data_IF_079985775624
#
_entry.id   IF_079985775624
#
_cell.length_a   1.000
_cell.length_b   1.000
_cell.length_c   1.000
_cell.angle_alpha   90.00
_cell.angle_beta   90.00
_cell.angle_gamma   90.00
#
_symmetry.space_group_name_H-M   'P 1'
#
loop_
_entity.id
_entity.type
_entity.pdbx_description
1 polymer ?
#
# COMPACT_ATOMS: atom_id res chain seq x y z
N UNK A 1 16.90 -44.37 -37.24
CA UNK A 1 16.64 -42.93 -37.38
C UNK A 1 17.81 -42.31 -37.29
N UNK A 2 18.30 -41.65 -38.06
CA UNK A 2 18.99 -40.27 -38.16
C UNK A 2 18.17 -38.70 -38.11
N UNK A 3 18.20 -38.57 -36.76
CA UNK A 3 18.21 -37.56 -36.54
C UNK A 3 19.02 -35.98 -37.16
N UNK A 4 18.47 -35.02 -37.83
CA UNK A 4 19.04 -34.21 -38.62
C UNK A 4 19.48 -33.16 -37.90
N UNK A 5 20.87 -32.89 -37.95
CA UNK A 5 21.56 -31.47 -36.96
C UNK A 5 21.11 -30.07 -37.29
N UNK A 6 20.05 -29.85 -38.27
CA UNK A 6 19.01 -29.01 -38.52
C UNK A 6 18.36 -28.20 -37.60
N UNK A 7 17.83 -29.59 -36.98
CA UNK A 7 16.64 -29.47 -35.64
C UNK A 7 16.90 -29.08 -34.45
N UNK A 8 18.32 -29.11 -34.16
CA UNK A 8 18.96 -28.52 -32.91
C UNK A 8 19.08 -27.69 -32.66
N UNK A 9 19.43 -26.71 -33.05
CA UNK A 9 20.11 -25.66 -33.96
C UNK A 9 19.03 -24.37 -33.64
N UNK A 10 17.39 -24.91 -33.80
CA UNK A 10 16.19 -24.04 -33.73
C UNK A 10 15.65 -24.20 -32.17
N UNK A 11 16.26 -25.20 -31.64
CA UNK A 11 15.55 -25.53 -30.29
C UNK A 11 16.61 -24.58 -29.50
N UNK A 12 17.89 -24.50 -29.33
CA UNK A 12 18.93 -24.24 -28.54
C UNK A 12 19.11 -22.90 -28.39
N UNK A 13 18.55 -22.09 -29.56
CA UNK A 13 18.29 -20.16 -29.92
C UNK A 13 16.95 -19.68 -29.09
N UNK A 14 16.26 -20.92 -28.36
CA UNK A 14 14.86 -19.81 -28.02
C UNK A 14 15.33 -19.84 -26.54
N UNK A 15 15.86 -20.64 -26.18
CA UNK A 15 15.86 -20.80 -24.54
C UNK A 15 16.96 -19.86 -23.69
N UNK A 16 17.71 -19.01 -24.45
CA UNK A 16 18.34 -18.26 -24.02
C UNK A 16 18.80 -16.67 -23.58
N UNK A 17 17.40 -16.24 -24.07
CA UNK A 17 16.36 -14.72 -23.80
C UNK A 17 15.29 -14.86 -22.68
N UNK A 18 15.07 -15.91 -21.94
CA UNK A 18 14.57 -16.36 -20.39
C UNK A 18 14.84 -15.48 -19.32
N UNK A 19 16.01 -15.42 -19.53
CA UNK A 19 16.58 -14.98 -17.99
C UNK A 19 17.59 -13.90 -17.28
N UNK A 20 17.41 -12.79 -18.40
CA UNK A 20 18.62 -11.85 -18.62
C UNK A 20 18.30 -10.47 -18.59
N UNK A 21 16.41 -10.15 -18.61
CA UNK A 21 15.69 -9.23 -18.51
C UNK A 21 14.61 -8.99 -16.93
N UNK A 22 15.92 -8.38 -16.09
CA UNK A 22 15.48 -7.36 -15.18
C UNK A 22 14.56 -8.00 -14.24
N UNK A 23 14.39 -9.18 -13.46
CA UNK A 23 13.84 -8.64 -12.18
C UNK A 23 14.46 -8.08 -11.06
N UNK A 24 13.94 -6.68 -11.63
CA UNK A 24 14.63 -5.62 -10.10
C UNK A 24 13.22 -6.33 -9.69
N UNK A 25 13.57 -6.50 -8.57
CA UNK A 25 12.81 -7.32 -7.43
C UNK A 25 11.99 -5.87 -6.94
N UNK A 26 10.43 -5.81 -7.62
CA UNK A 26 10.18 -4.23 -7.14
C UNK A 26 9.95 -4.30 -5.82
N UNK A 27 11.33 -3.76 -5.32
CA UNK A 27 11.28 -3.71 -3.31
C UNK A 27 10.19 -2.20 -2.59
N UNK A 28 9.38 -2.76 -2.48
CA UNK A 28 8.11 -1.78 -1.81
C UNK A 28 9.36 -0.51 -0.95
N UNK A 29 9.15 0.45 -1.26
CA UNK A 29 9.87 2.28 -1.24
C UNK A 29 9.61 2.08 0.53
N UNK A 30 8.44 1.47 1.51
CA UNK A 30 7.80 1.65 2.67
C UNK A 30 8.43 1.09 3.40
N UNK A 31 9.20 -0.04 3.28
CA UNK A 31 10.01 -1.55 3.31
C UNK A 31 11.44 -1.44 3.43
N UNK A 32 11.84 -0.67 2.25
CA UNK A 32 12.91 -1.31 1.51
C UNK A 32 14.01 -0.72 2.62
N UNK A 33 14.03 0.29 3.70
CA UNK A 33 15.18 -0.02 4.48
C UNK A 33 14.45 0.17 5.87
N UNK A 34 14.72 -0.69 6.43
CA UNK A 34 14.15 -1.17 7.52
C UNK A 34 14.43 -0.35 8.92
N UNK A 35 15.50 0.83 8.62
CA UNK A 35 15.46 1.84 9.74
C UNK A 35 14.68 2.79 9.72
N UNK A 36 14.11 3.10 8.76
CA UNK A 36 12.83 4.08 8.39
C UNK A 36 11.36 3.74 8.54
N UNK A 37 11.19 2.37 9.04
CA UNK A 37 9.68 2.15 9.71
C UNK A 37 9.29 3.15 10.20
N UNK A 38 9.50 4.17 11.11
CA UNK A 38 8.83 5.40 11.36
C UNK A 38 8.92 6.22 10.48
N UNK A 39 9.45 6.74 9.79
CA UNK A 39 9.24 8.02 8.29
C UNK A 39 7.96 7.02 7.72
N UNK A 40 8.04 5.74 7.35
CA UNK A 40 7.23 4.98 6.67
C UNK A 40 5.62 5.41 7.18
N UNK A 41 5.09 5.11 8.72
CA UNK A 41 4.06 4.59 9.30
C UNK A 41 4.00 6.40 9.00
N UNK A 42 4.34 7.23 9.42
CA UNK A 42 4.15 8.84 9.70
C UNK A 42 3.82 9.04 8.24
N UNK A 43 4.22 8.90 6.89
CA UNK A 43 3.60 8.80 5.66
C UNK A 43 2.57 8.10 4.64
N UNK A 44 2.53 7.08 5.54
CA UNK A 44 0.83 6.09 5.66
C UNK A 44 -0.09 6.78 6.42
N UNK A 45 0.11 7.29 7.45
CA UNK A 45 -0.92 7.71 8.53
C UNK A 45 -1.18 9.27 7.68
N UNK A 46 0.02 10.09 7.20
CA UNK A 46 -0.59 11.51 7.37
C UNK A 46 -1.57 11.62 5.58
N UNK A 47 -0.85 10.51 4.67
CA UNK A 47 -1.63 10.19 3.12
C UNK A 47 -3.28 10.10 3.63
N UNK A 48 -3.19 8.94 4.82
CA UNK A 48 -4.65 8.39 5.05
C UNK A 48 -5.73 9.25 5.62
N UNK A 49 -4.83 10.45 6.45
CA UNK A 49 -5.54 11.48 6.83
C UNK A 49 -6.35 11.93 5.87
N UNK A 50 -5.00 12.86 4.69
CA UNK A 50 -5.34 13.75 3.57
C UNK A 50 -6.26 13.36 2.21
N UNK A 51 -6.35 11.75 2.17
CA UNK A 51 -7.25 11.35 1.76
C UNK A 51 -8.77 10.84 2.05
N UNK A 52 -8.60 10.96 3.84
CA UNK A 52 -9.89 10.72 4.53
C UNK A 52 -11.54 11.91 3.78
N UNK A 53 -11.12 13.12 3.33
CA UNK A 53 -12.35 13.56 3.01
C UNK A 53 -13.38 12.87 1.51
N UNK A 54 -12.47 12.64 1.02
CA UNK A 54 -13.06 11.99 -0.47
C UNK A 54 -13.50 10.72 0.21
N UNK A 55 -13.78 10.11 1.34
CA UNK A 55 -14.29 8.62 1.71
C UNK A 55 -15.45 9.41 2.35
N UNK A 56 -15.21 10.24 3.20
CA UNK A 56 -16.42 11.05 4.16
C UNK A 56 -17.43 11.83 3.11
N UNK A 57 -17.04 12.01 1.78
CA UNK A 57 -18.35 12.70 0.98
C UNK A 57 -18.94 11.57 0.45
N UNK A 58 -18.26 10.44 -0.12
CA UNK A 58 -18.54 9.19 -0.56
C UNK A 58 -19.58 8.37 -0.25
N UNK A 59 -18.94 8.41 0.51
CA UNK A 59 -19.58 7.06 1.84
C UNK A 59 -20.34 7.68 3.29
N UNK A 60 -20.59 8.69 3.73
CA UNK A 60 -20.94 8.84 4.85
C UNK A 60 -21.73 7.88 5.58
N UNK A 61 -22.23 6.95 5.21
CA UNK A 61 -23.13 6.08 6.25
C UNK A 61 -21.38 5.07 7.02
N UNK A 62 -20.55 5.53 7.10
CA UNK A 62 -19.51 4.57 7.55
C UNK A 62 -18.74 5.45 9.13
N UNK A 63 -19.41 6.97 8.78
CA UNK A 63 -18.76 7.83 9.59
C UNK A 63 -16.96 7.50 10.10
N UNK A 64 -16.49 7.77 9.26
CA UNK A 64 -14.76 7.70 9.12
C UNK A 64 -14.50 8.70 9.52
N UNK A 65 -14.07 9.01 10.82
CA UNK A 65 -13.62 10.08 11.51
C UNK A 65 -12.04 10.05 11.50
N UNK A 66 -11.61 9.34 10.83
CA UNK A 66 -9.74 8.72 11.51
C UNK A 66 -9.30 7.47 9.60
N UNK A 67 -8.95 8.67 8.61
CA UNK A 67 -8.33 8.14 7.48
C UNK A 67 -7.15 6.89 8.06
N UNK A 68 -6.76 6.57 8.77
CA UNK A 68 -5.56 5.87 9.15
C UNK A 68 -6.11 4.52 10.17
N UNK A 69 -7.44 5.16 11.19
CA UNK A 69 -8.03 3.81 10.92
C UNK A 69 -8.82 3.17 9.97
N UNK A 70 -9.13 3.87 9.04
CA UNK A 70 -9.83 3.48 7.67
C UNK A 70 -9.22 2.30 6.83
N UNK A 71 -7.64 2.85 7.20
CA UNK A 71 -6.44 2.47 6.37
C UNK A 71 -6.22 1.06 7.17
N UNK A 72 -6.21 0.82 7.81
CA UNK A 72 -6.07 -0.06 8.98
C UNK A 72 -6.98 -1.23 8.67
N UNK A 73 -8.36 -0.92 8.48
CA UNK A 73 -9.49 -1.51 8.32
C UNK A 73 -9.36 -2.10 6.97
N UNK A 74 -8.88 -1.29 5.94
CA UNK A 74 -9.07 -1.75 4.70
C UNK A 74 -7.93 -3.12 4.52
N UNK A 75 -7.29 -2.94 5.15
CA UNK A 75 -5.42 -3.95 5.11
C UNK A 75 -5.57 -4.96 5.82
N UNK A 76 -6.49 -4.86 7.00
CA UNK A 76 -6.66 -6.02 7.80
C UNK A 76 -7.29 -7.05 7.33
N UNK A 77 -8.33 -6.69 5.91
CA UNK A 77 -9.40 -8.32 5.28
C UNK A 77 -10.24 -8.53 6.45
N UNK A 78 -10.50 -7.75 7.49
CA UNK A 78 -11.40 -7.76 8.16
C UNK A 78 -12.89 -8.11 7.99
N UNK A 79 -13.94 -9.31 8.66
CA UNK A 79 -15.27 -9.29 7.58
C UNK A 79 -16.39 -7.94 7.46
N UNK A 80 -16.21 -6.95 8.65
CA UNK A 80 -16.56 -5.77 7.82
C UNK A 80 -15.92 -4.47 6.39
N UNK A 81 -14.91 -5.48 5.93
CA UNK A 81 -14.08 -4.77 5.19
C UNK A 81 -14.37 -5.33 3.70
N UNK A 82 -15.03 -6.90 3.43
CA UNK A 82 -15.26 -7.67 2.79
C UNK A 82 -16.58 -6.87 2.22
N UNK A 83 -17.56 -6.02 2.59
CA UNK A 83 -18.66 -5.44 2.65
C UNK A 83 -18.29 -3.97 1.68
N UNK A 84 -17.30 -3.57 1.86
CA UNK A 84 -16.59 -2.22 1.24
C UNK A 84 -15.32 -2.42 0.36
N UNK A 85 -15.92 -3.08 -0.94
CA UNK A 85 -14.37 -3.39 -1.10
C UNK A 85 -14.30 -2.32 -2.54
N UNK A 86 -15.25 -1.59 -2.85
CA UNK A 86 -15.43 -0.59 -3.50
C UNK A 86 -14.39 0.82 -2.69
N UNK A 87 -15.21 1.23 -1.31
CA UNK A 87 -14.56 2.23 -0.66
C UNK A 87 -12.93 1.91 -0.08
N UNK A 88 -12.74 1.12 -0.03
CA UNK A 88 -11.30 0.52 0.00
C UNK A 88 -10.36 0.44 -0.93
N UNK A 89 -10.95 0.25 -2.36
CA UNK A 89 -10.14 0.33 -3.36
C UNK A 89 -9.50 2.25 -3.81
N UNK A 90 -11.63 2.68 -3.43
CA UNK A 90 -11.16 4.30 -4.12
C UNK A 90 -10.22 4.99 -2.88
N UNK A 91 -10.69 4.52 -1.81
CA UNK A 91 -9.25 4.91 -0.52
C UNK A 91 -8.17 4.99 -1.32
N UNK A 92 -7.66 3.68 -1.58
CA UNK A 92 -6.45 3.59 -2.08
C UNK A 92 -6.18 4.51 -2.81
N UNK A 93 -6.29 4.45 -3.97
CA UNK A 93 -6.58 5.06 -5.24
C UNK A 93 -6.13 6.85 -4.65
N UNK A 94 -6.73 7.12 -4.04
CA UNK A 94 -6.95 8.54 -3.01
C UNK A 94 -5.50 8.20 -2.22
N UNK A 95 -5.53 7.77 -1.96
CA UNK A 95 -4.02 8.13 -1.08
C UNK A 95 -2.86 7.93 -1.94
N UNK A 96 -2.50 6.82 -2.81
CA UNK A 96 -1.68 6.74 -4.03
C UNK A 96 -1.55 8.27 -5.17
N UNK A 97 -2.38 9.03 -4.98
CA UNK A 97 -2.39 10.12 -5.89
C UNK A 97 -2.17 11.43 -4.78
N UNK A 98 -2.55 11.51 -3.70
CA UNK A 98 -1.79 12.48 -2.09
C UNK A 98 -0.47 12.18 -2.01
N UNK A 99 0.06 10.80 -2.42
CA UNK A 99 1.59 10.18 -2.28
C UNK A 99 2.30 11.18 -3.15
N UNK A 100 1.69 11.34 -4.61
CA UNK A 100 2.41 12.03 -5.55
C UNK A 100 2.19 13.56 -5.37
N UNK A 101 1.85 13.92 -4.97
CA UNK A 101 1.77 15.20 -4.25
C UNK A 101 2.86 15.75 -3.48
N UNK A 102 2.85 15.02 -2.42
CA UNK A 102 4.54 15.23 -1.68
C UNK A 102 5.41 15.17 -1.91
N UNK A 103 5.81 16.64 -2.57
CA UNK A 103 7.20 16.99 -3.73
C UNK A 103 8.18 16.56 -3.00
N UNK A 104 8.41 16.68 -1.56
CA UNK A 104 9.92 16.40 -0.49
C UNK A 104 9.67 15.10 0.05
N UNK A 105 9.14 14.31 -0.29
CA UNK A 105 8.36 13.02 0.78
C UNK A 105 9.85 11.96 -0.02
N UNK A 106 10.40 11.12 0.58
CA UNK A 106 11.21 10.03 -0.24
C UNK A 106 10.30 9.06 -0.55
N UNK A 107 9.29 9.36 -0.06
CA UNK A 107 7.85 8.02 -0.75
C UNK A 107 7.38 8.58 -1.63
N UNK A 108 7.33 9.88 -2.54
CA UNK A 108 6.82 10.25 -3.63
C UNK A 108 6.41 9.11 -4.65
N UNK A 109 7.25 8.06 -4.80
CA UNK A 109 7.10 7.18 -6.12
C UNK A 109 6.34 5.67 -5.21
N UNK A 110 5.58 5.99 -4.47
CA UNK A 110 5.24 5.00 -3.75
C UNK A 110 3.77 5.26 -4.73
N UNK A 111 3.42 3.61 -5.35
CA UNK A 111 2.21 4.02 -5.93
C UNK A 111 0.96 3.28 -5.19
N UNK A 112 0.20 2.66 -5.61
CA UNK A 112 -1.12 1.71 -5.53
C UNK A 112 -0.87 0.29 -5.00
N UNK A 113 0.22 -0.31 -5.89
CA UNK A 113 0.49 -1.45 -5.10
C UNK A 113 1.63 -1.46 -4.13
N UNK A 114 2.55 -0.08 -3.75
CA UNK A 114 3.00 -0.07 -2.51
C UNK A 114 1.98 -0.05 -1.50
N UNK A 115 0.95 0.84 -1.58
CA UNK A 115 0.25 0.36 -0.24
C UNK A 115 -0.59 -0.27 0.08
N UNK A 116 -1.22 -0.90 -1.14
CA UNK A 116 -1.68 -2.66 -0.96
C UNK A 116 -1.41 -3.60 -1.02
N UNK A 117 0.32 -3.52 -0.73
CA UNK A 117 1.14 -4.41 -0.57
C UNK A 117 1.21 -5.47 1.02
N UNK A 118 0.29 -6.73 0.54
CA UNK A 118 0.38 -7.04 2.27
C UNK A 118 1.15 -7.60 2.57
N UNK A 119 2.80 -7.61 2.40
CA UNK A 119 3.68 -7.76 2.80
C UNK A 119 4.64 -6.88 3.12
N UNK A 120 4.15 -5.63 2.92
CA UNK A 120 4.80 -4.46 2.98
C UNK A 120 3.82 -4.15 4.55
N UNK A 121 2.55 -4.14 4.38
CA UNK A 121 1.45 -4.27 5.50
C UNK A 121 1.47 -4.79 7.18
N UNK A 122 2.26 -5.76 6.76
CA UNK A 122 2.72 -6.77 7.48
C UNK A 122 3.54 -6.67 8.35
N UNK A 123 4.63 -5.92 7.61
CA UNK A 123 5.87 -5.48 8.36
C UNK A 123 5.51 -4.30 9.25
N UNK A 124 4.63 -2.80 8.77
CA UNK A 124 4.77 -1.80 9.24
C UNK A 124 3.19 -1.83 10.34
N UNK A 125 2.38 -2.51 10.37
CA UNK A 125 1.54 -3.30 10.96
C UNK A 125 1.77 -2.73 12.65
N UNK A 126 2.31 -3.42 13.63
CA UNK A 126 2.44 -3.08 14.14
C UNK A 126 2.98 -1.82 14.79
N UNK A 127 3.96 -0.82 13.85
CA UNK A 127 4.19 0.01 14.46
C UNK A 127 3.78 1.02 13.86
N UNK A 128 2.50 0.83 12.75
CA UNK A 128 1.35 1.94 12.44
C UNK A 128 0.47 1.46 13.66
N UNK A 129 -0.10 0.57 14.48
CA UNK A 129 -0.97 0.88 15.25
C UNK A 129 -0.65 1.22 16.29
N UNK A 130 1.16 1.12 16.60
CA UNK A 130 1.55 1.87 18.44
C UNK A 130 1.78 3.22 17.76
N UNK A 131 2.07 3.88 16.38
CA UNK A 131 2.03 5.10 16.23
C UNK A 131 0.31 5.71 16.35
N UNK A 132 -0.58 5.31 16.08
CA UNK A 132 -1.68 5.48 15.82
C UNK A 132 -2.40 5.87 17.41
N UNK A 133 -2.31 5.03 18.19
CA UNK A 133 -2.43 4.31 20.01
C UNK A 133 -1.56 6.01 20.85
N UNK A 134 -0.19 5.79 20.28
CA UNK A 134 0.21 7.11 21.03
C UNK A 134 0.28 8.33 20.42
N UNK A 135 -0.42 8.49 19.15
CA UNK A 135 -1.09 10.19 18.88
C UNK A 135 -2.65 9.92 19.12
N UNK A 136 -3.38 9.09 19.74
CA UNK A 136 -5.03 9.19 19.90
C UNK A 136 -5.77 10.18 20.59
N UNK A 137 -5.02 11.11 21.48
CA UNK A 137 -5.13 12.00 22.68
C UNK A 137 -4.74 13.30 21.95
N UNK A 138 -4.44 13.42 20.67
CA UNK A 138 -4.34 14.43 19.77
C UNK A 138 -5.80 15.07 19.32
N UNK A 139 -6.37 13.53 19.09
CA UNK A 139 -7.61 13.32 17.93
C UNK A 139 -8.89 13.01 18.88
N UNK A 140 -8.83 12.93 20.26
CA UNK A 140 -9.98 12.56 20.94
C UNK A 140 -10.94 13.50 21.02
N UNK A 141 -10.50 15.04 20.23
CA UNK A 141 -11.53 16.57 20.77
C UNK A 141 -12.27 15.65 19.47
N UNK A 142 -12.27 15.55 18.58
CA UNK A 142 -13.53 15.01 17.69
C UNK A 142 -14.25 13.77 17.13
N UNK A 143 -14.13 12.84 18.54
CA UNK A 143 -14.85 12.10 18.40
C UNK A 143 -16.39 12.07 19.42
N UNK A 144 -17.44 12.39 18.93
CA UNK A 144 -18.83 12.14 19.94
C UNK A 144 -18.36 10.99 20.52
N UNK A 145 -18.38 11.20 21.91
CA UNK A 145 -18.85 9.88 23.36
C UNK A 145 -20.16 9.78 23.20
N UNK A 146 -20.29 8.44 22.81
CA UNK A 146 -22.17 7.94 22.90
C UNK A 146 -22.23 7.81 24.21
#
# INVERSE_FOLDING_TARGET
>A
MKMNRKTLVKVAGISLIAGALCACSHQNPLTKDKQNTHDAVVFLYNVATKAQPVIDRQYPQYNINDGAAFYILCMSNASRVRSLPEACERFYQDMANVAKMEKDSPYRSVNLADITDATMWHNLQPSYEEYQSNNADFYSETLPTH
#
